data_IF_266850196160
#
_entry.id   IF_266850196160
#
_cell.length_a   1.000
_cell.length_b   1.000
_cell.length_c   1.000
_cell.angle_alpha   90.00
_cell.angle_beta   90.00
_cell.angle_gamma   90.00
#
_symmetry.space_group_name_H-M   'P 1'
#
loop_
_entity.id
_entity.type
_entity.pdbx_description
1 polymer ?
#
# COMPACT_ATOMS: atom_id res chain seq x y z
N UNK A 1 16.59 17.86 -15.08
CA UNK A 1 17.43 18.43 -13.54
C UNK A 1 16.36 18.80 -13.09
N UNK A 2 15.57 19.81 -14.18
CA UNK A 2 15.15 20.84 -13.08
C UNK A 2 13.39 20.02 -13.11
N UNK A 3 12.87 19.18 -14.19
CA UNK A 3 11.66 18.52 -14.15
C UNK A 3 11.72 17.46 -13.00
N UNK A 4 13.16 17.10 -13.05
CA UNK A 4 13.48 15.73 -11.85
C UNK A 4 13.35 16.47 -10.27
N UNK A 5 13.54 17.82 -10.85
CA UNK A 5 13.46 18.21 -9.31
C UNK A 5 11.92 18.45 -8.79
N UNK A 6 10.97 19.11 -9.93
CA UNK A 6 10.22 19.66 -9.48
C UNK A 6 8.80 18.20 -9.24
N UNK A 7 9.40 17.11 -9.93
CA UNK A 7 8.51 16.33 -9.62
C UNK A 7 8.86 15.04 -8.50
N UNK A 8 10.16 15.71 -8.06
CA UNK A 8 10.45 15.08 -7.03
C UNK A 8 10.10 15.72 -5.52
N UNK A 9 10.07 17.22 -5.31
CA UNK A 9 9.50 18.17 -4.50
C UNK A 9 8.07 18.03 -4.37
N UNK A 10 7.08 17.41 -5.79
CA UNK A 10 6.19 17.79 -5.72
C UNK A 10 5.71 16.31 -4.82
N UNK A 11 6.10 15.08 -5.22
CA UNK A 11 6.68 13.91 -4.81
C UNK A 11 6.55 13.79 -3.04
N UNK A 12 7.92 14.33 -2.59
CA UNK A 12 7.93 14.88 -1.74
C UNK A 12 7.12 15.01 -0.76
N UNK A 13 6.71 16.65 -1.09
CA UNK A 13 5.16 17.16 -0.21
C UNK A 13 4.22 16.09 -0.12
N UNK A 14 3.96 15.27 -0.97
CA UNK A 14 2.78 14.51 -0.45
C UNK A 14 2.75 13.24 -0.56
N UNK A 15 3.99 12.85 0.22
CA UNK A 15 4.35 11.83 1.00
C UNK A 15 4.63 12.23 2.22
N UNK A 16 5.08 13.44 2.53
CA UNK A 16 5.06 13.99 3.96
C UNK A 16 3.75 14.17 4.45
N UNK A 17 2.95 14.71 3.52
CA UNK A 17 1.38 15.01 4.42
C UNK A 17 1.45 13.60 4.30
N UNK A 18 1.13 12.23 3.78
CA UNK A 18 1.02 10.80 3.88
C UNK A 18 1.05 10.80 5.19
N UNK A 19 2.87 11.04 5.76
CA UNK A 19 3.10 10.48 6.66
C UNK A 19 2.61 10.87 8.13
N UNK A 20 1.79 12.21 7.96
CA UNK A 20 0.73 12.98 9.04
C UNK A 20 -0.12 12.98 9.35
N UNK A 21 -1.07 12.25 8.16
CA UNK A 21 -2.28 11.85 8.53
C UNK A 21 -2.40 10.60 9.08
N UNK A 22 -2.58 9.45 8.15
CA UNK A 22 -2.68 8.30 8.77
C UNK A 22 -1.15 7.60 9.57
N UNK A 23 -0.89 6.93 10.23
CA UNK A 23 -0.10 6.21 11.01
C UNK A 23 0.86 4.89 10.29
N UNK A 24 -0.28 4.61 9.10
CA UNK A 24 0.08 3.60 7.97
C UNK A 24 0.51 4.32 7.02
N UNK A 25 0.54 5.43 6.29
CA UNK A 25 0.90 5.38 5.72
C UNK A 25 2.44 5.86 4.91
N UNK A 26 2.96 6.28 6.34
CA UNK A 26 4.81 5.79 6.17
C UNK A 26 5.48 4.38 5.60
N UNK A 27 4.06 3.82 5.37
CA UNK A 27 4.76 2.25 4.49
C UNK A 27 4.78 2.19 3.03
N UNK A 28 3.99 3.13 2.79
CA UNK A 28 4.06 4.09 1.10
C UNK A 28 5.70 4.48 0.99
N UNK A 29 6.52 4.88 1.63
CA UNK A 29 7.83 4.69 1.78
C UNK A 29 8.32 3.67 0.46
N UNK A 30 7.86 2.02 0.98
CA UNK A 30 8.28 0.75 0.48
C UNK A 30 7.98 0.84 -1.64
N UNK A 31 6.59 1.24 -1.42
CA UNK A 31 6.00 1.71 -2.60
C UNK A 31 7.16 2.92 -3.53
N UNK A 32 6.99 3.71 -2.88
CA UNK A 32 8.12 4.49 -3.51
C UNK A 32 9.88 4.36 -4.08
N UNK A 33 9.81 3.51 -3.16
CA UNK A 33 11.48 2.54 -3.51
C UNK A 33 11.07 1.97 -4.56
N UNK A 34 10.16 1.41 -4.60
CA UNK A 34 9.96 0.38 -5.87
C UNK A 34 9.84 1.22 -7.09
N UNK A 35 9.03 1.89 -7.16
CA UNK A 35 9.05 2.90 -8.13
C UNK A 35 10.75 3.64 -8.99
N UNK A 36 11.22 3.99 -7.38
CA UNK A 36 12.70 4.34 -8.37
C UNK A 36 13.64 3.59 -8.55
N UNK A 37 13.54 1.91 -7.69
CA UNK A 37 14.25 1.15 -7.87
C UNK A 37 13.69 0.77 -9.26
N UNK A 38 12.56 0.38 -9.93
CA UNK A 38 11.76 0.08 -10.97
C UNK A 38 12.22 1.11 -12.53
N UNK A 39 12.30 2.84 -11.90
CA UNK A 39 12.96 3.31 -12.95
C UNK A 39 14.40 3.28 -13.27
N UNK A 40 15.18 3.21 -12.26
CA UNK A 40 16.85 2.84 -12.14
C UNK A 40 16.86 4.51 -12.09
N UNK A 41 16.40 5.43 -11.62
CA UNK A 41 16.62 6.89 -11.80
C UNK A 41 16.07 7.39 -10.15
N UNK A 42 17.45 7.70 -9.47
CA UNK A 42 17.53 8.07 -7.65
C UNK A 42 17.53 9.42 -7.57
N UNK A 43 17.61 10.17 -9.06
CA UNK A 43 18.05 12.02 -9.13
C UNK A 43 16.69 12.65 -8.17
N UNK A 44 15.48 11.92 -8.39
CA UNK A 44 14.58 12.73 -7.71
C UNK A 44 14.16 12.51 -5.95
N UNK A 45 14.91 11.65 -5.63
CA UNK A 45 15.55 11.00 -4.08
C UNK A 45 15.87 12.43 -3.13
N UNK A 46 16.71 13.01 -3.70
CA UNK A 46 17.03 14.20 -2.33
C UNK A 46 15.95 15.09 -2.26
N UNK A 47 15.41 15.79 -3.16
CA UNK A 47 14.19 16.63 -3.42
C UNK A 47 12.95 16.44 -2.85
N UNK A 48 12.27 14.77 -2.68
CA UNK A 48 11.87 13.94 -2.39
C UNK A 48 12.15 14.05 -0.83
N UNK A 49 13.04 13.66 -0.48
CA UNK A 49 13.22 13.42 1.46
C UNK A 49 12.75 15.33 1.88
N UNK A 50 14.04 15.89 1.10
CA UNK A 50 14.06 17.44 1.64
C UNK A 50 12.47 18.28 1.33
N UNK A 51 11.71 17.86 0.75
CA UNK A 51 10.29 18.31 0.95
C UNK A 51 9.55 17.59 1.81
N UNK A 52 9.69 16.62 1.97
CA UNK A 52 8.99 15.02 2.85
C UNK A 52 9.22 16.09 4.29
N UNK A 53 10.50 15.58 4.36
CA UNK A 53 11.10 16.04 5.77
C UNK A 53 10.66 18.15 6.05
N UNK A 54 10.50 18.65 5.11
CA UNK A 54 10.02 19.98 5.18
C UNK A 54 8.61 20.17 5.69
N UNK A 55 7.98 19.21 5.39
CA UNK A 55 6.79 18.97 5.70
C UNK A 55 6.35 18.67 7.41
N UNK A 56 7.15 17.45 7.35
CA UNK A 56 7.14 16.84 8.96
C UNK A 56 7.81 17.65 9.93
N UNK A 57 9.25 18.88 9.56
CA UNK A 57 9.29 19.66 10.16
C UNK A 57 8.76 20.90 10.73
N UNK A 58 7.93 21.05 9.82
CA UNK A 58 7.16 22.37 9.60
C UNK A 58 5.67 21.92 10.78
N UNK A 59 5.50 20.37 10.75
CA UNK A 59 4.35 20.09 11.65
C UNK A 59 4.83 20.29 13.17
N UNK A 60 6.10 19.43 13.26
CA UNK A 60 7.16 19.96 14.43
C UNK A 60 6.97 21.00 15.01
N UNK A 61 7.04 22.27 14.02
CA UNK A 61 7.72 23.57 14.40
C UNK A 61 6.11 23.74 14.76
N UNK A 62 4.87 23.57 14.60
CA UNK A 62 3.63 24.08 14.10
C UNK A 62 3.12 23.31 16.03
N UNK A 63 4.36 22.52 16.84
CA UNK A 63 3.74 22.00 18.16
C UNK A 63 3.21 20.34 17.82
N UNK A 64 3.54 19.94 16.90
CA UNK A 64 3.13 18.47 16.33
C UNK A 64 4.46 17.66 16.15
N UNK A 65 4.98 17.22 17.16
CA UNK A 65 6.73 16.32 16.63
C UNK A 65 5.90 15.13 16.35
N UNK A 66 6.23 14.16 15.22
CA UNK A 66 5.65 13.00 14.59
C UNK A 66 6.20 11.81 15.90
N UNK A 67 8.04 11.87 16.02
CA UNK A 67 8.71 11.25 16.61
C UNK A 67 8.20 11.27 17.91
N UNK A 68 7.89 12.30 18.84
CA UNK A 68 7.04 12.28 20.37
C UNK A 68 5.98 11.39 20.28
N UNK A 69 5.03 11.93 18.92
CA UNK A 69 3.61 11.71 19.16
C UNK A 69 3.33 9.86 18.63
N UNK A 70 4.14 9.40 18.11
CA UNK A 70 3.98 8.02 18.06
C UNK A 70 4.24 6.99 19.15
N UNK A 71 5.35 6.99 20.04
CA UNK A 71 4.95 6.28 21.10
C UNK A 71 3.91 6.54 21.92
N UNK A 72 3.32 7.46 22.09
CA UNK A 72 1.85 7.79 22.76
C UNK A 72 0.83 6.92 22.40
N UNK A 73 0.95 7.35 20.95
CA UNK A 73 0.06 7.10 20.28
C UNK A 73 -0.06 5.17 20.15
N UNK A 74 1.19 4.55 20.20
CA UNK A 74 1.38 2.87 20.25
C UNK A 74 0.87 2.46 21.46
N UNK A 75 1.04 3.28 22.82
CA UNK A 75 1.05 2.91 23.93
C UNK A 75 -0.66 2.90 24.64
N UNK A 76 -1.28 4.17 23.45
CA UNK A 76 -2.88 4.22 23.76
C UNK A 76 -3.33 3.03 22.81
N UNK A 77 -2.78 2.88 21.85
CA UNK A 77 -3.66 1.37 21.07
C UNK A 77 -3.40 0.34 21.42
N UNK A 78 -2.07 0.10 22.42
CA UNK A 78 -2.35 -1.05 22.97
C UNK A 78 -3.18 -1.03 24.45
N UNK A 79 -3.02 -0.44 25.38
CA UNK A 79 -3.99 0.16 26.53
C UNK A 79 -5.25 0.30 25.92
N UNK A 80 -5.77 0.18 23.98
CA UNK A 80 -7.20 0.54 24.19
C UNK A 80 -7.69 -0.91 23.55
N UNK A 81 -8.55 -1.19 22.84
CA UNK A 81 -9.33 -2.31 21.73
C UNK A 81 -8.26 -3.47 21.44
N UNK A 82 -7.16 -3.11 21.00
CA UNK A 82 -6.52 -4.01 20.50
C UNK A 82 -5.90 -5.16 21.54
N UNK A 83 -5.84 -4.49 22.52
CA UNK A 83 -5.90 -5.79 23.76
C UNK A 83 -6.80 -6.95 23.20
N UNK A 84 -8.11 -6.52 23.16
CA UNK A 84 -9.31 -7.33 23.16
C UNK A 84 -9.73 -7.94 21.81
N UNK A 85 -8.34 -7.78 20.72
CA UNK A 85 -8.12 -8.58 19.67
C UNK A 85 -6.96 -9.11 19.50
N UNK A 86 -7.14 -10.61 19.55
CA UNK A 86 -6.26 -12.01 19.82
C UNK A 86 -5.47 -11.60 18.25
N UNK A 87 -4.10 -11.77 18.38
CA UNK A 87 -3.27 -11.15 17.15
C UNK A 87 -2.90 -12.48 16.40
N UNK A 88 -3.35 -13.81 16.92
CA UNK A 88 -3.70 -14.90 16.24
C UNK A 88 -4.64 -14.97 15.03
N UNK A 89 -6.16 -14.09 15.60
CA UNK A 89 -7.40 -14.29 14.52
C UNK A 89 -6.86 -13.22 13.77
N UNK A 90 -6.42 -12.08 14.36
CA UNK A 90 -6.17 -10.77 13.75
C UNK A 90 -5.23 -10.58 12.32
N UNK A 91 -4.03 -11.74 12.52
CA UNK A 91 -3.37 -11.67 11.39
C UNK A 91 -3.62 -12.12 10.12
N UNK A 92 -5.02 -13.06 10.61
CA UNK A 92 -5.64 -13.74 8.74
C UNK A 92 -7.03 -12.84 8.85
N UNK A 93 -7.70 -12.30 9.74
CA UNK A 93 -8.77 -11.30 9.69
C UNK A 93 -8.65 -10.15 8.70
N UNK A 94 -7.39 -9.79 9.24
CA UNK A 94 -6.80 -8.30 8.21
C UNK A 94 -6.66 -8.94 7.10
N UNK A 95 -6.10 -9.95 6.86
CA UNK A 95 -5.87 -10.30 5.74
C UNK A 95 -7.23 -10.44 4.75
N UNK A 96 -8.06 -10.84 5.26
CA UNK A 96 -9.29 -11.48 5.04
C UNK A 96 -10.13 -10.21 4.43
N UNK A 97 -10.55 -8.94 5.57
CA UNK A 97 -10.66 -7.71 5.28
C UNK A 97 -10.53 -7.05 4.07
N UNK A 98 -8.99 -7.13 4.13
CA UNK A 98 -8.23 -6.45 3.32
C UNK A 98 -8.50 -7.05 1.51
N UNK A 99 -8.41 -8.42 1.69
CA UNK A 99 -8.93 -9.10 0.65
C UNK A 99 -10.56 -8.69 -0.03
N UNK A 100 -11.53 -8.95 0.87
CA UNK A 100 -13.10 -8.27 0.70
C UNK A 100 -13.16 -6.53 0.07
N UNK A 101 -12.27 -6.05 0.50
CA UNK A 101 -12.24 -4.58 0.20
C UNK A 101 -11.62 -4.47 -1.19
N UNK A 102 -10.75 -5.10 -1.72
CA UNK A 102 -9.83 -5.13 -2.47
C UNK A 102 -10.74 -6.54 -3.50
N UNK A 103 -11.80 -6.80 -3.53
CA UNK A 103 -12.45 -7.46 -4.10
C UNK A 103 -11.23 -8.88 -4.59
N UNK A 104 -12.27 -10.05 -5.17
CA UNK A 104 -11.65 -11.21 -5.27
C UNK A 104 -10.27 -10.96 -6.46
N UNK A 105 -10.47 -10.00 -7.36
CA UNK A 105 -9.08 -9.95 -8.43
C UNK A 105 -8.06 -9.24 -7.19
N UNK A 106 -7.63 -9.38 -6.05
CA UNK A 106 -6.42 -9.11 -5.57
C UNK A 106 -6.17 -10.18 -4.85
N UNK A 107 -6.85 -12.00 -4.80
CA UNK A 107 -5.80 -13.15 -5.17
C UNK A 107 -5.40 -13.14 -6.19
N UNK A 108 -6.05 -12.77 -7.66
CA UNK A 108 -5.89 -13.30 -8.88
C UNK A 108 -4.05 -12.37 -9.07
N UNK A 109 -4.28 -10.78 -8.97
CA UNK A 109 -3.10 -9.90 -8.96
C UNK A 109 -1.97 -10.25 -7.94
N UNK A 110 -2.26 -11.32 -6.68
CA UNK A 110 -0.81 -11.52 -5.83
C UNK A 110 -0.60 -12.61 -6.63
N UNK A 111 -1.84 -13.64 -7.07
CA UNK A 111 -1.06 -14.96 -7.98
C UNK A 111 -0.16 -14.63 -8.47
N UNK A 112 -0.07 -13.82 -9.64
CA UNK A 112 0.03 -13.13 -11.10
C UNK A 112 1.26 -12.50 -10.62
N UNK A 113 1.42 -11.62 -9.57
CA UNK A 113 2.67 -11.28 -9.50
C UNK A 113 3.51 -12.04 -8.85
N UNK A 114 3.35 -12.70 -8.11
CA UNK A 114 3.95 -14.24 -7.20
C UNK A 114 4.22 -15.07 -8.38
N UNK A 115 3.50 -15.44 -9.08
CA UNK A 115 4.19 -16.60 -10.12
C UNK A 115 5.38 -15.63 -10.75
N UNK A 116 5.30 -14.79 -11.90
CA UNK A 116 5.71 -14.16 -12.41
C UNK A 116 7.30 -13.56 -11.44
N UNK A 117 7.32 -13.21 -10.72
CA UNK A 117 8.42 -13.25 -9.65
C UNK A 117 9.41 -14.76 -9.59
N UNK A 118 8.73 -15.56 -9.24
CA UNK A 118 9.36 -17.36 -8.98
C UNK A 118 9.61 -17.53 -10.51
N UNK A 119 8.99 -17.19 -11.35
CA UNK A 119 9.39 -18.31 -12.91
C UNK A 119 10.37 -17.00 -13.11
N UNK A 120 11.32 -16.08 -12.55
CA UNK A 120 12.33 -14.86 -13.02
C UNK A 120 13.50 -15.66 -13.54
N UNK A 121 13.99 -16.97 -13.94
CA UNK A 121 15.09 -17.00 -14.73
C UNK A 121 14.91 -18.23 -15.89
N UNK A 122 13.58 -18.45 -16.10
CA UNK A 122 12.86 -18.91 -17.44
C UNK A 122 11.90 -18.27 -18.48
N UNK A 123 11.30 -17.51 -17.62
CA UNK A 123 10.49 -16.44 -18.02
C UNK A 123 10.28 -15.01 -17.76
N UNK A 124 11.64 -14.33 -17.70
CA UNK A 124 12.14 -13.10 -17.16
C UNK A 124 11.51 -12.41 -18.42
N UNK A 125 10.17 -11.62 -18.33
CA UNK A 125 9.62 -11.34 -20.07
C UNK A 125 10.66 -10.10 -20.03
N UNK A 126 10.60 -10.03 -21.71
CA UNK A 126 11.50 -9.09 -21.86
C UNK A 126 11.35 -7.72 -21.77
N UNK A 127 9.98 -7.54 -21.49
CA UNK A 127 9.19 -6.59 -21.22
C UNK A 127 9.01 -5.79 -20.07
N UNK A 128 10.10 -4.19 -20.43
CA UNK A 128 9.91 -3.54 -19.24
C UNK A 128 8.75 -3.06 -18.38
N UNK A 129 7.72 -3.21 -19.23
CA UNK A 129 6.60 -2.43 -18.70
C UNK A 129 5.92 -3.70 -17.62
N UNK A 130 6.12 -4.98 -17.81
CA UNK A 130 5.79 -6.25 -16.87
C UNK A 130 6.38 -6.25 -15.94
N UNK A 131 7.54 -6.17 -16.03
CA UNK A 131 8.56 -6.10 -14.62
C UNK A 131 8.36 -4.95 -13.85
N UNK A 132 8.03 -3.75 -14.37
CA UNK A 132 7.61 -2.65 -13.32
C UNK A 132 5.99 -2.90 -12.68
N UNK A 133 5.07 -3.88 -13.42
CA UNK A 133 3.69 -4.15 -12.85
C UNK A 133 3.98 -5.24 -11.80
N UNK A 134 4.61 -6.38 -11.79
CA UNK A 134 5.65 -7.05 -10.75
C UNK A 134 5.95 -6.07 -9.87
N UNK A 135 6.90 -5.26 -9.89
CA UNK A 135 7.43 -4.68 -9.00
C UNK A 135 6.23 -4.15 -7.83
N UNK A 136 5.61 -3.35 -8.28
CA UNK A 136 4.26 -2.45 -7.76
C UNK A 136 3.72 -3.37 -7.21
N UNK A 137 3.61 -4.38 -7.17
CA UNK A 137 2.38 -5.26 -6.67
C UNK A 137 3.28 -6.24 -5.80
N UNK A 138 4.25 -6.75 -5.86
CA UNK A 138 4.80 -6.99 -4.58
C UNK A 138 5.27 -6.40 -4.04
N UNK A 139 5.56 -5.17 -4.30
CA UNK A 139 5.62 -4.05 -3.26
C UNK A 139 4.37 -3.47 -2.33
N UNK A 140 3.54 -3.69 -3.14
CA UNK A 140 1.82 -3.97 -2.49
C UNK A 140 1.62 -4.56 -1.32
N UNK A 141 2.29 -6.10 -1.25
CA UNK A 141 2.19 -7.22 -1.11
C UNK A 141 2.91 -7.31 0.32
N UNK A 142 4.31 -6.77 0.24
CA UNK A 142 5.08 -6.08 1.18
C UNK A 142 4.73 -5.62 1.86
N UNK A 143 4.38 -4.68 1.46
CA UNK A 143 3.57 -3.53 2.55
C UNK A 143 2.59 -3.72 3.51
N UNK A 144 1.62 -4.40 2.99
CA UNK A 144 0.43 -4.97 3.65
C UNK A 144 1.16 -6.11 4.42
N UNK A 145 1.82 -7.00 3.81
CA UNK A 145 2.75 -7.83 5.15
C UNK A 145 3.71 -7.36 6.24
N UNK A 146 4.59 -6.30 5.89
CA UNK A 146 4.79 -5.41 6.92
C UNK A 146 3.55 -4.92 7.99
N UNK A 147 2.90 -4.43 7.22
CA UNK A 147 1.43 -3.40 8.42
C UNK A 147 0.68 -4.80 9.09
N UNK A 148 0.39 -5.88 8.67
CA UNK A 148 0.03 -7.00 9.42
C UNK A 148 0.61 -7.43 10.08
N UNK A 149 2.13 -7.75 9.76
CA UNK A 149 2.97 -8.46 10.91
C UNK A 149 3.12 -7.28 12.18
N UNK A 150 3.17 -6.10 11.67
CA UNK A 150 3.35 -4.85 13.06
C UNK A 150 2.23 -5.48 13.83
N UNK A 151 1.24 -5.71 13.79
CA UNK A 151 0.05 -5.53 14.82
C UNK A 151 -0.61 -4.03 14.79
N UNK A 152 -0.08 -3.12 14.54
CA UNK A 152 -0.47 -2.52 14.43
C UNK A 152 -1.72 -1.52 14.08
N UNK A 153 -3.07 -2.61 13.26
CA UNK A 153 -4.06 -1.92 12.70
C UNK A 153 -5.01 -3.20 12.49
N UNK A 154 -5.06 -3.74 14.21
CA UNK A 154 -6.17 -5.25 13.59
C UNK A 154 -7.93 -4.17 13.89
N UNK A 155 -8.23 -4.88 12.64
CA UNK A 155 -9.49 -4.79 12.43
C UNK A 155 -9.89 -3.04 11.85
N UNK A 156 -8.41 -2.51 11.20
CA UNK A 156 -9.16 -1.24 10.95
C UNK A 156 -8.40 -1.29 9.27
N UNK A 157 -8.47 -2.30 8.85
CA UNK A 157 -7.39 -2.42 7.49
C UNK A 157 -8.18 -1.94 6.55
N UNK A 158 -9.18 -2.11 6.01
CA UNK A 158 -10.59 -1.27 5.04
C UNK A 158 -10.77 -0.30 5.65
N UNK A 159 -9.75 0.81 6.28
CA UNK A 159 -9.39 2.07 5.89
C UNK A 159 -7.66 2.01 5.95
N UNK A 160 -7.29 1.83 7.03
CA UNK A 160 -5.72 2.32 6.56
C UNK A 160 -4.98 1.25 5.74
N UNK A 161 -5.45 0.36 4.66
CA UNK A 161 -4.80 -0.20 3.85
C UNK A 161 -5.26 -0.28 2.70
N UNK A 162 -6.59 0.85 2.72
CA UNK A 162 -7.13 0.91 1.20
C UNK A 162 -6.68 1.91 0.17
N UNK A 163 -5.40 2.35 0.39
CA UNK A 163 -4.73 3.48 -0.39
C UNK A 163 -3.35 2.04 -1.06
N UNK A 164 -3.40 0.91 -0.36
CA UNK A 164 -2.38 0.06 -1.01
C UNK A 164 -2.89 -0.81 -1.95
N UNK A 165 -4.39 -0.93 -2.16
CA UNK A 165 -5.25 -1.74 -2.56
C UNK A 165 -5.00 -1.44 -4.57
N UNK A 166 -4.93 -0.33 -5.17
CA UNK A 166 -4.68 -0.20 -6.42
C UNK A 166 -3.22 -0.35 -6.70
N UNK A 167 -2.58 -0.62 -5.83
CA UNK A 167 -0.41 -0.92 -6.25
C UNK A 167 -0.99 -2.34 -6.39
N UNK A 168 -1.82 -2.97 -5.88
CA UNK A 168 -1.86 -4.50 -5.85
C UNK A 168 -2.26 -4.79 -7.16
N UNK A 169 -3.62 -3.82 -7.53
CA UNK A 169 -4.94 -4.28 -8.49
C UNK A 169 -3.79 -3.90 -9.67
N UNK A 170 -2.73 -3.20 -9.16
CA UNK A 170 -1.83 -3.03 -11.30
C UNK A 170 -1.44 -4.61 -11.72
N UNK A 171 -1.12 -5.55 -10.71
CA UNK A 171 -1.03 -6.92 -10.79
C UNK A 171 -2.30 -7.09 -11.71
N UNK A 172 -3.24 -6.86 -11.91
CA UNK A 172 -4.50 -7.66 -12.89
C UNK A 172 -4.30 -7.00 -14.21
N UNK A 173 -3.35 -6.13 -14.64
CA UNK A 173 -2.34 -6.12 -16.35
C UNK A 173 -1.59 -7.14 -16.27
N UNK A 174 -1.24 -8.18 -15.89
CA UNK A 174 -0.58 -9.57 -16.32
C UNK A 174 -1.79 -10.04 -16.62
N UNK A 175 -2.78 -10.54 -16.74
CA UNK A 175 -3.79 -11.21 -17.29
C UNK A 175 -4.02 -11.22 -18.57
N UNK A 176 -4.53 -12.48 -19.23
CA UNK A 176 -4.32 -12.34 -20.94
C UNK A 176 -6.32 -11.49 -20.95
N UNK A 177 -5.64 -10.94 -21.82
CA UNK A 177 -6.88 -10.12 -22.48
C UNK A 177 -8.17 -10.61 -22.46
N UNK A 178 -8.53 -11.69 -22.91
CA UNK A 178 -9.47 -12.59 -22.62
C UNK A 178 -10.41 -12.66 -21.55
N UNK A 179 -10.02 -12.40 -20.48
CA UNK A 179 -9.67 -12.55 -19.25
C UNK A 179 -10.44 -11.24 -18.45
N UNK A 180 -9.93 -10.24 -18.64
CA UNK A 180 -10.08 -8.79 -18.17
C UNK A 180 -11.82 -8.05 -18.08
N UNK A 181 -12.23 -8.14 -18.80
CA UNK A 181 -13.61 -8.02 -19.32
C UNK A 181 -14.21 -8.51 -18.12
N UNK A 182 -14.35 -9.83 -18.14
CA UNK A 182 -14.88 -10.89 -17.19
C UNK A 182 -14.63 -10.60 -15.75
N UNK A 183 -13.40 -10.30 -15.48
CA UNK A 183 -12.99 -10.36 -13.86
C UNK A 183 -13.07 -8.92 -13.43
N UNK A 184 -13.30 -8.16 -14.44
CA UNK A 184 -13.79 -6.61 -14.22
C UNK A 184 -15.59 -6.35 -13.87
N UNK A 185 -16.21 -7.55 -14.41
CA UNK A 185 -17.43 -7.87 -14.23
C UNK A 185 -17.52 -8.21 -13.09
N UNK A 186 -16.74 -9.34 -12.55
CA UNK A 186 -17.05 -9.83 -11.47
C UNK A 186 -16.43 -9.04 -10.17
N UNK A 187 -15.73 -8.21 -10.36
CA UNK A 187 -15.36 -7.05 -9.61
C UNK A 187 -15.80 -5.90 -9.17
N UNK A 188 -16.85 -5.48 -10.20
CA UNK A 188 -18.07 -4.80 -10.45
C UNK A 188 -19.35 -5.61 -9.39
N UNK A 189 -19.46 -6.89 -9.84
CA UNK A 189 -20.80 -7.44 -9.21
C UNK A 189 -19.84 -7.90 -7.93
N UNK A 190 -19.03 -8.11 -7.56
CA UNK A 190 -18.77 -8.53 -5.91
C UNK A 190 -18.85 -7.42 -5.03
N UNK A 191 -18.65 -6.20 -5.63
CA UNK A 191 -18.16 -4.85 -5.14
C UNK A 191 -20.11 -4.09 -5.04
N UNK A 192 -20.89 -4.51 -5.99
CA UNK A 192 -22.04 -3.87 -5.38
C UNK A 192 -22.78 -4.95 -4.71
N UNK A 193 -22.12 -6.55 -4.29
CA UNK A 193 -22.76 -7.59 -3.64
C UNK A 193 -22.27 -7.21 -1.91
N UNK A 194 -21.10 -7.19 -1.90
CA UNK A 194 -20.62 -6.52 -0.31
C UNK A 194 -21.38 -5.49 -0.04
N UNK A 195 -21.51 -4.31 -0.80
CA UNK A 195 -22.63 -2.89 -0.58
C UNK A 195 -23.72 -3.29 -0.01
N UNK A 196 -24.38 -4.00 -1.11
CA UNK A 196 -25.84 -4.32 -0.70
C UNK A 196 -26.03 -5.38 0.50
N UNK A 197 -25.12 -5.67 0.56
CA UNK A 197 -25.38 -7.43 1.60
C UNK A 197 -25.05 -7.46 2.85
N UNK A 198 -23.71 -6.64 2.72
CA UNK A 198 -22.99 -6.57 4.09
C UNK A 198 -23.33 -5.07 4.92
N UNK A 199 -24.17 -5.27 5.70
CA UNK A 199 -23.94 -4.06 6.94
C UNK A 199 -22.69 -3.65 7.66
N UNK A 200 -22.16 -2.30 7.14
CA UNK A 200 -21.08 -2.00 7.69
C UNK A 200 -21.43 -0.97 8.87
N UNK A 201 -20.96 -1.22 9.80
CA UNK A 201 -21.62 0.01 10.76
C UNK A 201 -21.00 1.17 10.95
N UNK A 202 -19.94 1.66 10.26
CA UNK A 202 -19.34 2.74 10.54
C UNK A 202 -20.26 4.45 9.79
#
# INVERSE_FOLDING_TARGET
>A
MVVDCLWGIAAGAILGYCVMLPYGLPLLGVLALAILFAARNYRPLPWALGAALLVVLGFAAAGFAWWEAFPVLRDRYWDGIAQRRPATYWLWGNLAAFCFSAGPMAGVATAMAVRRLAGGGRAASPYRHERVVVLLSCAAILTVGIADFSLMSKAEVERIWLPFVPWLLVGCALLPDRWQRTFLAWQVGFAVAVQHLIFTPW
#
